data_IF_579384641323
#
_entry.id   IF_579384641323
#
_cell.length_a   1.000
_cell.length_b   1.000
_cell.length_c   1.000
_cell.angle_alpha   90.00
_cell.angle_beta   90.00
_cell.angle_gamma   90.00
#
_symmetry.space_group_name_H-M   'P 1'
#
loop_
_entity.id
_entity.type
_entity.pdbx_description
1 polymer ?
#
# COMPACT_ATOMS: atom_id res chain seq x y z
N UNK A 1 19.20 5.42 10.63
CA UNK A 1 18.00 4.84 11.17
C UNK A 1 17.92 4.17 12.79
N UNK A 2 17.66 4.29 13.76
CA UNK A 2 17.76 3.50 14.81
C UNK A 2 17.51 1.83 14.30
N UNK A 3 18.03 0.89 14.37
CA UNK A 3 17.34 -0.73 14.06
C UNK A 3 15.95 -1.15 14.18
N UNK A 4 15.72 -0.62 15.11
CA UNK A 4 13.86 -0.97 15.01
C UNK A 4 13.24 -0.46 14.24
N UNK A 5 13.45 0.78 13.59
CA UNK A 5 12.70 1.37 12.68
C UNK A 5 13.12 0.80 11.23
N UNK A 6 14.43 0.31 10.86
CA UNK A 6 14.90 0.06 9.87
C UNK A 6 14.24 -1.87 9.65
N UNK A 7 13.99 -2.31 10.52
CA UNK A 7 12.85 -3.78 10.76
C UNK A 7 11.59 -3.35 10.59
N UNK A 8 10.66 -2.52 11.15
CA UNK A 8 9.62 -2.11 10.94
C UNK A 8 9.16 -1.73 9.55
N UNK A 9 10.15 -0.81 9.01
CA UNK A 9 10.03 -0.87 7.50
C UNK A 9 10.06 -1.75 6.70
N UNK A 10 10.90 -2.85 6.89
CA UNK A 10 11.18 -4.17 5.90
C UNK A 10 10.04 -5.10 6.35
N UNK A 11 9.40 -5.21 7.18
CA UNK A 11 8.14 -6.05 7.69
C UNK A 11 6.54 -5.36 7.14
N UNK A 12 6.69 -3.97 6.84
CA UNK A 12 5.85 -3.15 6.29
C UNK A 12 5.46 -3.47 4.86
N UNK A 13 7.24 -3.58 4.14
CA UNK A 13 7.44 -3.81 2.79
C UNK A 13 7.11 -5.28 2.45
N UNK A 14 7.15 -6.03 3.46
CA UNK A 14 6.60 -7.68 3.24
C UNK A 14 5.03 -7.40 3.05
N UNK A 15 4.64 -7.41 3.80
CA UNK A 15 3.14 -6.91 3.93
C UNK A 15 2.81 -6.30 2.08
N UNK A 16 3.50 -5.62 2.26
CA UNK A 16 3.29 -5.04 0.53
C UNK A 16 3.12 -5.93 -0.46
N UNK A 17 4.46 -6.95 -0.32
CA UNK A 17 4.39 -7.35 -1.93
C UNK A 17 3.44 -8.32 -1.95
N UNK A 18 3.19 -9.01 -0.31
CA UNK A 18 1.69 -9.97 -0.23
C UNK A 18 0.79 -9.42 -0.42
N UNK A 19 0.64 -8.28 -0.51
CA UNK A 19 -0.98 -7.30 -1.24
C UNK A 19 -0.42 -7.21 -2.44
N UNK A 20 0.50 -6.84 -3.30
CA UNK A 20 0.65 -6.91 -4.52
C UNK A 20 0.45 -8.39 -5.54
N UNK A 21 0.79 -9.38 -4.61
CA UNK A 21 0.88 -10.79 -4.93
C UNK A 21 -0.97 -11.16 -5.21
N UNK A 22 -1.63 -11.13 -4.19
CA UNK A 22 -3.09 -11.34 -4.01
C UNK A 22 -3.68 -10.29 -5.18
N UNK A 23 -3.72 -9.28 -5.46
CA UNK A 23 -4.49 -8.19 -6.50
C UNK A 23 -3.77 -8.98 -7.77
N UNK A 24 -2.90 -9.49 -8.26
CA UNK A 24 -2.39 -10.90 -9.23
C UNK A 24 -3.19 -12.10 -9.14
N UNK A 25 -3.54 -12.61 -8.52
CA UNK A 25 -3.48 -13.87 -7.70
C UNK A 25 -5.34 -14.13 -7.49
N UNK A 26 -5.90 -12.60 -7.19
CA UNK A 26 -7.51 -12.43 -7.52
C UNK A 26 -8.37 -11.43 -8.28
N UNK A 27 -7.28 -11.31 -9.46
CA UNK A 27 -7.47 -10.41 -10.39
C UNK A 27 -8.93 -9.78 -10.73
N UNK A 28 -9.59 -11.36 -11.05
CA UNK A 28 -11.59 -11.25 -11.31
C UNK A 28 -12.37 -10.69 -10.05
N UNK A 29 -11.80 -11.34 -9.06
CA UNK A 29 -12.71 -10.88 -8.28
C UNK A 29 -12.54 -9.41 -7.55
N UNK A 30 -11.08 -8.71 -7.78
CA UNK A 30 -10.63 -7.07 -7.70
C UNK A 30 -11.72 -6.70 -8.56
N UNK A 31 -11.40 -6.92 -9.95
CA UNK A 31 -12.11 -6.28 -11.37
C UNK A 31 -13.66 -6.21 -11.10
N UNK A 32 -13.81 -7.08 -10.11
CA UNK A 32 -15.55 -6.91 -10.13
C UNK A 32 -15.98 -5.84 -8.93
N UNK A 33 -15.01 -5.38 -8.32
CA UNK A 33 -14.75 -4.18 -7.61
C UNK A 33 -15.10 -2.90 -7.89
N UNK A 34 -14.13 -2.84 -9.23
CA UNK A 34 -13.98 -1.59 -9.73
C UNK A 34 -15.48 -1.18 -10.58
N UNK A 35 -15.76 0.32 -10.61
CA UNK A 35 -17.32 0.87 -10.78
C UNK A 35 -17.07 0.55 -12.83
N UNK A 36 -18.84 0.40 -12.81
CA UNK A 36 -18.89 0.35 -14.23
C UNK A 36 -18.99 1.96 -14.95
N UNK A 37 -17.66 1.61 -15.91
CA UNK A 37 -17.82 2.71 -16.79
C UNK A 37 -15.98 3.85 -16.91
N UNK A 38 -14.99 2.80 -15.66
CA UNK A 38 -13.60 3.26 -15.51
C UNK A 38 -12.67 2.48 -16.71
N UNK A 39 -13.21 1.69 -17.75
CA UNK A 39 -12.69 1.14 -18.50
C UNK A 39 -12.49 -0.14 -18.15
N UNK A 40 -11.17 -0.78 -18.53
CA UNK A 40 -10.87 -2.29 -18.81
C UNK A 40 -10.60 -2.25 -17.28
N UNK A 41 -11.17 -3.14 -16.41
CA UNK A 41 -10.52 -3.25 -14.87
C UNK A 41 -9.87 -3.77 -14.30
N UNK A 42 -9.65 -5.21 -15.04
CA UNK A 42 -8.02 -5.61 -15.15
C UNK A 42 -6.74 -4.94 -14.84
N UNK A 43 -7.47 -4.08 -15.77
CA UNK A 43 -6.02 -3.71 -16.16
C UNK A 43 -5.28 -2.15 -14.89
N UNK A 44 -6.66 -1.93 -14.02
CA UNK A 44 -6.39 -0.97 -13.04
C UNK A 44 -6.23 -1.81 -11.62
N UNK A 45 -6.49 -3.11 -11.63
CA UNK A 45 -5.97 -4.52 -10.38
C UNK A 45 -4.35 -4.66 -10.68
N UNK A 46 -4.14 -4.78 -12.01
CA UNK A 46 -2.50 -4.99 -12.55
C UNK A 46 -1.62 -3.86 -11.95
N UNK A 47 -2.20 -2.89 -12.41
CA UNK A 47 -1.75 -1.34 -11.98
C UNK A 47 -1.43 -0.79 -10.82
N UNK A 48 -2.68 -1.24 -9.78
CA UNK A 48 -2.43 -1.20 -8.82
C UNK A 48 -1.66 -2.39 -7.82
N UNK A 49 -1.38 -3.46 -8.27
CA UNK A 49 -1.18 -4.66 -7.80
C UNK A 49 0.92 -4.13 -8.10
N UNK A 50 0.89 -3.68 -9.01
CA UNK A 50 2.41 -2.95 -9.42
C UNK A 50 2.75 -1.75 -8.47
N UNK A 51 2.10 -0.81 -8.20
CA UNK A 51 2.61 0.15 -7.75
C UNK A 51 2.63 -0.48 -5.72
N UNK A 52 1.74 -1.09 -5.46
CA UNK A 52 2.16 -2.23 -3.93
C UNK A 52 3.29 -2.82 -4.36
N UNK A 53 4.34 -3.25 -5.16
CA UNK A 53 5.78 -4.07 -5.36
C UNK A 53 6.56 -2.96 -5.29
N UNK A 54 6.36 -1.41 -5.87
CA UNK A 54 7.01 -0.38 -6.06
C UNK A 54 7.12 0.32 -4.85
N UNK A 55 5.82 -0.02 -3.78
CA UNK A 55 6.03 0.59 -2.60
C UNK A 55 7.02 -0.27 -1.56
N UNK A 56 7.12 -1.85 -1.85
CA UNK A 56 7.57 -2.65 -1.23
C UNK A 56 9.14 -2.40 -1.36
N UNK A 57 9.50 -2.40 -3.05
CA UNK A 57 10.58 -2.26 -3.15
C UNK A 57 11.60 -0.49 -2.94
N UNK A 58 10.51 0.40 -2.42
CA UNK A 58 10.75 1.71 -1.99
C UNK A 58 11.19 1.42 -0.80
N UNK A 59 10.61 0.82 0.02
CA UNK A 59 10.78 0.34 1.76
C UNK A 59 12.08 -0.56 1.58
N UNK A 60 12.37 -1.39 1.09
CA UNK A 60 13.24 -2.40 1.15
C UNK A 60 14.86 -1.38 0.85
N UNK A 61 14.73 -0.43 -0.29
CA UNK A 61 15.85 0.29 -1.09
C UNK A 61 16.31 1.25 -0.23
N UNK A 62 15.18 1.65 0.64
CA UNK A 62 15.14 3.20 1.43
C UNK A 62 15.43 4.51 0.08
N UNK A 63 14.92 4.26 -0.95
CA UNK A 63 14.98 5.35 -2.17
C UNK A 63 13.38 5.59 -2.38
N UNK A 64 13.03 7.13 -1.88
CA UNK A 64 11.54 7.31 -2.28
C UNK A 64 10.94 7.32 -1.21
N UNK A 65 11.38 6.38 0.16
CA UNK A 65 10.26 5.93 0.83
C UNK A 65 9.27 6.83 1.64
N UNK A 66 9.93 7.86 1.73
CA UNK A 66 8.44 9.22 2.02
C UNK A 66 7.71 9.44 1.37
N UNK A 67 7.87 9.74 -0.16
CA UNK A 67 6.68 9.40 -1.32
C UNK A 67 5.77 8.48 -1.29
N UNK A 68 6.14 6.98 -1.02
CA UNK A 68 5.93 6.03 -1.18
C UNK A 68 4.67 6.16 -0.25
N UNK A 69 5.63 5.98 0.75
CA UNK A 69 4.75 5.83 2.29
C UNK A 69 3.01 6.68 2.53
N UNK A 70 3.44 7.98 1.36
CA UNK A 70 2.09 8.83 1.91
C UNK A 70 1.51 8.68 0.57
N UNK A 71 2.28 8.09 -0.51
CA UNK A 71 0.79 7.68 -1.80
C UNK A 71 0.13 6.51 -1.31
N UNK A 72 0.43 5.63 -0.77
CA UNK A 72 0.41 3.87 0.08
C UNK A 72 -0.71 4.82 1.06
N UNK A 73 -0.26 4.97 2.07
CA UNK A 73 -1.58 5.84 2.90
C UNK A 73 -2.56 6.41 2.42
N UNK A 74 -2.63 7.12 0.94
CA UNK A 74 -3.79 7.49 0.35
C UNK A 74 -4.40 6.91 -0.04
N UNK A 75 -3.78 5.56 -1.05
CA UNK A 75 -4.54 4.74 -1.76
C UNK A 75 -5.24 3.90 -0.70
N UNK A 76 -4.64 3.34 0.42
CA UNK A 76 -5.21 2.63 1.34
C UNK A 76 -6.62 3.26 1.96
N UNK A 77 -6.64 4.73 2.03
CA UNK A 77 -7.95 5.25 2.43
C UNK A 77 -8.51 5.17 1.67
N UNK A 78 -8.59 5.35 0.20
CA UNK A 78 -9.66 5.08 -0.81
C UNK A 78 -10.06 3.73 -0.98
N UNK A 79 -9.07 2.63 -0.50
CA UNK A 79 -10.07 1.21 -0.58
C UNK A 79 -10.74 1.01 0.77
N UNK A 80 -10.34 1.60 1.62
CA UNK A 80 -10.88 1.59 3.28
C UNK A 80 -12.79 2.11 2.78
N UNK A 81 -12.74 3.50 2.50
CA UNK A 81 -14.19 3.83 1.70
C UNK A 81 -14.74 3.20 0.59
N UNK A 82 -13.85 2.78 -0.49
CA UNK A 82 -14.83 2.17 -1.29
C UNK A 82 -14.86 0.93 -1.50
N UNK A 83 -14.43 0.03 -0.92
CA UNK A 83 -14.25 -1.25 -0.92
C UNK A 83 -14.67 -1.72 0.12
N UNK A 84 -13.88 -1.72 1.50
CA UNK A 84 -14.42 -2.27 2.74
C UNK A 84 -15.56 -2.19 3.48
N UNK A 85 -15.65 -0.76 3.41
CA UNK A 85 -17.09 0.00 3.71
C UNK A 85 -18.20 -0.32 3.34
N UNK A 86 -18.60 -0.56 2.11
CA UNK A 86 -19.64 -1.27 1.04
C UNK A 86 -19.92 -2.64 1.92
N UNK A 87 -19.08 -3.27 1.57
CA UNK A 87 -18.72 -5.23 1.75
C UNK A 87 -18.85 -5.59 3.45
N UNK A 88 -18.95 -4.22 4.12
CA UNK A 88 -18.62 -4.72 5.46
C UNK A 88 -20.01 -5.83 6.06
N UNK A 89 -19.58 -7.23 6.12
CA UNK A 89 -20.25 -8.28 6.22
C UNK A 89 -19.65 -9.14 7.32
N UNK A 90 -19.63 -8.88 8.42
CA UNK A 90 -18.85 -10.15 9.54
C UNK A 90 -17.33 -10.15 9.94
N UNK A 91 -16.88 -10.71 10.49
CA UNK A 91 -15.51 -10.68 11.23
C UNK A 91 -14.91 -10.63 10.46
N UNK A 92 -14.47 -11.22 9.05
CA UNK A 92 -13.42 -10.42 8.12
C UNK A 92 -13.53 -9.61 7.80
N UNK A 93 -14.61 -8.82 7.40
CA UNK A 93 -14.75 -7.07 6.83
C UNK A 93 -13.70 -6.62 8.51
N UNK A 94 -14.17 -6.80 9.70
CA UNK A 94 -13.30 -6.28 10.62
C UNK A 94 -11.57 -6.17 10.55
N UNK A 95 -11.27 -7.77 10.58
CA UNK A 95 -9.47 -7.74 10.13
C UNK A 95 -9.27 -7.50 9.21
N UNK A 96 -10.09 -7.24 8.04
CA UNK A 96 -9.63 -6.40 6.74
C UNK A 96 -9.47 -4.63 7.32
N UNK A 97 -10.50 -4.07 8.30
CA UNK A 97 -10.56 -2.63 8.22
C UNK A 97 -9.08 -2.63 9.28
N UNK A 98 -9.17 -3.62 10.38
CA UNK A 98 -7.83 -3.90 11.15
C UNK A 98 -6.40 -3.69 10.59
N UNK A 99 -6.41 -4.50 9.31
CA UNK A 99 -4.87 -4.69 8.21
C UNK A 99 -4.56 -3.59 7.85
N UNK A 100 -5.55 -3.03 7.31
CA UNK A 100 -5.88 -1.37 6.71
C UNK A 100 -5.72 0.00 7.38
N UNK A 101 -5.81 -0.20 8.72
CA UNK A 101 -5.54 1.10 9.69
C UNK A 101 -4.15 1.02 9.96
N UNK A 102 -3.51 -0.48 9.76
CA UNK A 102 -2.30 -0.50 10.46
C UNK A 102 -1.58 -0.30 9.49
N UNK A 103 -1.86 -0.88 7.88
CA UNK A 103 -0.96 -0.28 6.64
C UNK A 103 -0.29 1.17 7.06
N UNK A 104 -2.15 1.83 6.60
CA UNK A 104 -1.96 3.20 6.96
C UNK A 104 -0.84 3.88 7.90
N UNK A 105 -1.33 3.60 8.95
CA UNK A 105 0.06 4.01 9.92
C UNK A 105 1.06 3.76 10.03
N UNK A 106 1.53 2.51 9.77
CA UNK A 106 2.88 2.06 9.61
C UNK A 106 3.59 2.85 8.16
N UNK A 107 2.53 3.22 7.28
CA UNK A 107 3.20 3.44 5.96
C UNK A 107 3.52 5.18 6.45
N UNK A 108 2.37 5.89 7.02
CA UNK A 108 3.12 7.49 7.54
C UNK A 108 3.87 7.27 8.53
N UNK A 109 4.53 6.34 9.58
CA UNK A 109 5.41 6.27 10.29
C UNK A 109 6.86 6.24 9.57
N UNK A 110 6.82 5.59 8.56
CA UNK A 110 7.85 4.94 7.40
C UNK A 110 8.08 6.45 6.68
N UNK A 111 6.54 7.22 6.57
CA UNK A 111 7.00 8.40 5.32
C UNK A 111 8.01 9.80 6.65
N UNK A 112 7.11 9.71 7.77
CA UNK A 112 7.89 10.64 8.72
C UNK A 112 9.61 10.73 9.23
N UNK A 113 9.78 9.04 8.72
CA UNK A 113 11.28 8.70 8.87
C UNK A 113 12.33 8.46 7.72
N UNK A 114 11.31 8.60 6.56
CA UNK A 114 11.56 8.13 4.91
C UNK A 114 12.68 9.74 4.47
N UNK A 115 13.81 8.98 3.43
CA UNK A 115 14.23 9.41 2.54
C UNK A 115 13.58 10.61 1.39
N UNK A 116 13.36 11.80 1.04
CA UNK A 116 13.37 12.08 0.06
C UNK A 116 14.19 12.25 -1.55
N UNK A 117 13.38 11.87 -2.33
CA UNK A 117 14.32 11.72 -3.74
C UNK A 117 15.77 12.96 -3.65
N UNK A 118 16.58 12.76 -3.83
CA UNK A 118 18.01 13.08 -3.62
C UNK A 118 18.04 14.95 -3.26
N UNK A 119 18.06 14.83 -1.74
CA UNK A 119 18.50 16.15 -1.30
C UNK A 119 19.85 16.33 -2.04
N UNK A 120 20.25 17.39 -2.80
CA UNK A 120 21.81 17.88 -2.73
C UNK A 120 21.80 17.81 -1.64
N UNK A 121 23.33 17.20 -1.01
CA UNK A 121 24.03 18.33 -0.34
C UNK A 121 24.55 19.30 -0.88
N UNK A 122 24.02 20.23 -0.36
CA UNK A 122 24.01 21.50 -0.66
C UNK A 122 26.00 21.65 -0.16
N UNK A 123 26.89 21.98 -0.65
CA UNK A 123 28.52 22.02 -0.43
C UNK A 123 28.85 23.12 -0.10
#
# INVERSE_FOLDING_TARGET
>A
MKPVFTFGRIMLGLAYIVYGYLHFAYTTADAALVPQGVGRPAVWVILIGICWWAVALSFFTDILTRLSGVLASVLLFFILFFVILPDFNGVSSWLSMASVFALIGGSLQVAVHGKMWYRRKNI
#
